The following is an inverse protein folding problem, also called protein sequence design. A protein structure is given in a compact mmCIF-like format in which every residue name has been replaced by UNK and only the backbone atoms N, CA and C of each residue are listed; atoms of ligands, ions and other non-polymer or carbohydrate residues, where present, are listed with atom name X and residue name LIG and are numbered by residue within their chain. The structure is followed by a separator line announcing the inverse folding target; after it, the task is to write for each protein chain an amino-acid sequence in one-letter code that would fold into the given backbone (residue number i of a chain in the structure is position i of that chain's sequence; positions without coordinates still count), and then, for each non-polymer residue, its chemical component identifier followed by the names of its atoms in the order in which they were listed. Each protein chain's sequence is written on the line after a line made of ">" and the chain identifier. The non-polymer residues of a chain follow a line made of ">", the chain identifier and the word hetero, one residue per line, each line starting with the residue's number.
data_IF_434457350940
#
_entry.id   IF_434457350940
#
_cell.length_a   1.000
_cell.length_b   1.000
_cell.length_c   1.000
_cell.angle_alpha   90.00
_cell.angle_beta   90.00
_cell.angle_gamma   90.00
#
_symmetry.space_group_name_H-M   'P 1'
#
loop_
_entity.id
_entity.type
_entity.pdbx_description
1 polymer ?
#
# COMPACT_ATOMS: atom_id res chain seq x y z
N UNK A 1 51.25 -44.66 9.20
CA UNK A 1 50.44 -44.45 8.03
C UNK A 1 49.68 -43.06 8.14
N UNK A 2 49.87 -42.93 6.27
CA UNK A 2 50.11 -41.72 5.87
C UNK A 2 48.45 -41.02 5.56
N UNK A 3 48.96 -39.75 6.05
CA UNK A 3 47.50 -38.51 5.85
C UNK A 3 47.60 -38.10 4.09
N UNK A 4 47.74 -38.63 3.08
CA UNK A 4 47.75 -37.99 1.95
C UNK A 4 46.58 -38.97 1.11
N UNK A 5 46.03 -37.49 0.68
CA UNK A 5 44.86 -38.01 -0.98
C UNK A 5 43.65 -37.84 -0.87
N UNK A 6 42.62 -36.96 -0.82
CA UNK A 6 41.59 -36.75 -0.96
C UNK A 6 41.59 -35.33 -1.44
N UNK A 7 41.71 -35.40 -2.98
CA UNK A 7 41.68 -34.05 -4.06
C UNK A 7 40.71 -34.75 -4.53
N UNK A 8 39.22 -34.39 -4.39
CA UNK A 8 37.68 -34.31 -4.73
C UNK A 8 38.31 -32.89 -6.19
N UNK A 9 37.76 -33.41 -7.24
CA UNK A 9 37.57 -32.11 -8.30
C UNK A 9 36.12 -31.41 -8.05
N UNK A 10 36.17 -30.25 -8.06
CA UNK A 10 34.93 -29.95 -8.28
C UNK A 10 34.79 -29.89 -9.62
N UNK A 11 33.97 -30.04 -9.99
CA UNK A 11 33.25 -29.80 -11.44
C UNK A 11 32.19 -29.13 -11.12
N UNK A 12 32.41 -27.80 -11.79
CA UNK A 12 31.64 -26.83 -11.58
C UNK A 12 30.08 -26.64 -13.01
N UNK A 13 29.44 -27.31 -12.67
CA UNK A 13 28.45 -27.59 -13.41
C UNK A 13 27.71 -26.89 -13.50
N UNK A 14 28.09 -25.69 -14.92
CA UNK A 14 26.97 -24.77 -15.46
C UNK A 14 25.94 -25.11 -15.41
N UNK A 15 24.81 -25.22 -14.80
CA UNK A 15 23.33 -25.39 -15.37
C UNK A 15 22.84 -24.56 -16.73
N UNK A 16 22.90 -25.00 -17.91
CA UNK A 16 22.58 -23.98 -18.64
C UNK A 16 21.10 -24.32 -18.33
N UNK A 17 20.22 -23.80 -18.24
CA UNK A 17 18.44 -23.42 -18.16
C UNK A 17 18.07 -24.29 -19.51
N UNK A 18 17.56 -25.38 -19.79
CA UNK A 18 16.69 -25.87 -20.86
C UNK A 18 15.83 -24.77 -21.43
N UNK A 19 16.17 -24.78 -22.85
CA UNK A 19 15.11 -23.82 -23.79
C UNK A 19 13.72 -23.76 -23.46
N UNK A 20 13.29 -25.04 -22.92
CA UNK A 20 11.52 -24.91 -22.37
C UNK A 20 11.59 -24.12 -21.28
N UNK A 21 12.59 -23.81 -19.94
CA UNK A 21 12.65 -23.51 -19.11
C UNK A 21 12.59 -21.93 -19.22
N UNK A 22 13.37 -21.59 -19.76
CA UNK A 22 13.16 -19.98 -20.51
C UNK A 22 12.48 -19.98 -21.11
N UNK A 23 11.56 -20.24 -21.98
CA UNK A 23 10.23 -20.20 -22.74
C UNK A 23 9.25 -19.72 -22.10
N UNK A 24 9.39 -20.74 -20.30
CA UNK A 24 8.15 -20.68 -19.63
C UNK A 24 8.83 -19.72 -18.54
N UNK A 25 9.74 -19.11 -18.16
CA UNK A 25 10.30 -17.72 -17.40
C UNK A 25 10.16 -16.64 -18.04
N UNK A 26 10.11 -16.52 -19.25
CA UNK A 26 9.49 -15.38 -20.23
C UNK A 26 8.31 -14.85 -20.64
N UNK A 27 7.52 -16.58 -20.80
CA UNK A 27 5.80 -16.58 -20.84
C UNK A 27 5.44 -15.78 -19.21
N UNK A 28 5.75 -16.04 -18.53
CA UNK A 28 5.52 -15.64 -16.80
C UNK A 28 5.83 -14.48 -16.46
N UNK A 29 6.92 -13.77 -17.73
CA UNK A 29 7.25 -12.46 -17.35
C UNK A 29 5.98 -11.54 -18.09
N UNK A 30 5.86 -12.17 -19.03
CA UNK A 30 5.02 -11.08 -19.99
C UNK A 30 3.29 -10.98 -19.93
N UNK A 31 3.50 -11.85 -18.47
CA UNK A 31 1.43 -12.03 -18.55
C UNK A 31 1.18 -11.14 -17.32
N UNK A 32 -0.03 -10.52 -17.23
CA UNK A 32 -0.06 -9.23 -16.85
C UNK A 32 -0.72 -9.98 -15.33
N UNK A 33 -0.45 -8.90 -14.39
CA UNK A 33 -0.82 -9.36 -13.11
C UNK A 33 -2.13 -9.68 -12.60
N UNK A 34 -2.40 -10.52 -12.07
CA UNK A 34 -4.04 -10.90 -11.52
C UNK A 34 -4.71 -9.29 -10.53
N UNK A 35 -4.22 -9.06 -9.30
CA UNK A 35 -4.07 -8.55 -8.65
C UNK A 35 -3.08 -6.77 -9.21
N UNK A 36 -4.21 -5.60 -8.91
CA UNK A 36 -3.62 -4.11 -9.79
C UNK A 36 -2.44 -4.08 -8.33
N UNK A 37 -1.13 -4.30 -8.47
CA UNK A 37 -0.34 -3.84 -7.77
C UNK A 37 0.12 -2.44 -7.70
N UNK A 38 0.36 -1.73 -7.09
CA UNK A 38 1.17 0.21 -7.17
C UNK A 38 2.26 0.15 -6.40
N UNK A 39 3.43 0.08 -7.07
CA UNK A 39 4.65 0.72 -6.49
C UNK A 39 4.87 2.14 -6.40
N UNK A 40 5.66 2.54 -5.81
CA UNK A 40 6.05 4.16 -5.22
C UNK A 40 7.56 4.41 -6.05
N UNK A 41 7.38 6.06 -5.99
CA UNK A 41 8.60 6.33 -6.45
C UNK A 41 10.21 5.89 -5.44
N UNK A 42 10.86 5.65 -6.33
CA UNK A 42 11.88 5.32 -5.68
C UNK A 42 12.45 3.52 -5.96
N UNK A 43 11.50 3.10 -5.81
CA UNK A 43 11.29 1.49 -5.89
C UNK A 43 12.31 0.87 -6.59
N UNK A 44 12.34 1.87 -8.03
CA UNK A 44 12.75 1.23 -9.63
C UNK A 44 14.02 2.67 -9.79
N UNK A 45 14.43 3.46 -9.08
CA UNK A 45 15.41 4.19 -9.25
C UNK A 45 16.74 4.50 -9.59
N UNK A 46 16.77 2.46 -9.72
CA UNK A 46 18.74 2.46 -10.16
C UNK A 46 18.07 1.53 -11.54
N UNK A 47 17.00 1.31 -11.67
CA UNK A 47 17.14 0.56 -12.74
C UNK A 47 16.32 1.39 -14.07
N UNK A 48 15.14 2.03 -13.46
CA UNK A 48 15.01 3.16 -14.53
C UNK A 48 15.20 4.48 -14.54
N UNK A 49 16.23 4.66 -13.20
CA UNK A 49 16.81 6.44 -13.46
C UNK A 49 15.82 6.84 -12.11
N UNK A 50 16.36 8.28 -11.83
CA UNK A 50 15.93 9.04 -10.68
C UNK A 50 14.89 9.82 -11.76
N UNK A 51 14.17 10.19 -12.89
CA UNK A 51 13.23 10.85 -13.68
C UNK A 51 11.97 10.18 -13.02
N UNK A 52 11.02 10.73 -12.36
CA UNK A 52 9.70 10.43 -12.07
C UNK A 52 9.22 9.38 -13.37
N UNK A 53 8.73 10.24 -14.81
CA UNK A 53 8.17 9.74 -15.30
C UNK A 53 8.60 8.45 -15.77
N UNK A 54 9.96 8.52 -16.19
CA UNK A 54 10.75 7.22 -16.40
C UNK A 54 10.30 5.81 -15.74
N UNK A 55 10.47 6.26 -14.41
CA UNK A 55 9.80 5.11 -13.11
C UNK A 55 8.36 4.92 -13.75
N UNK A 56 8.02 5.75 -13.79
CA UNK A 56 6.43 5.47 -14.27
C UNK A 56 6.11 4.40 -15.92
N UNK A 57 7.47 4.73 -16.76
CA UNK A 57 7.39 3.92 -17.67
C UNK A 57 7.99 2.24 -17.18
N UNK A 58 8.82 2.51 -16.69
CA UNK A 58 9.77 0.99 -16.70
C UNK A 58 8.44 0.34 -16.04
N UNK A 59 7.97 0.97 -14.83
CA UNK A 59 6.68 0.10 -13.83
C UNK A 59 5.79 -0.83 -14.82
N UNK A 60 5.25 0.06 -16.13
CA UNK A 60 4.25 -0.28 -17.08
C UNK A 60 4.63 -0.93 -17.63
N UNK A 61 5.90 -1.05 -18.48
CA UNK A 61 6.89 -2.03 -19.35
C UNK A 61 6.58 -3.29 -18.22
N UNK A 62 6.98 -3.46 -16.90
CA UNK A 62 6.99 -4.42 -16.27
C UNK A 62 5.63 -5.08 -15.73
N UNK A 63 4.24 -4.16 -16.33
CA UNK A 63 3.35 -5.08 -15.87
C UNK A 63 2.22 -4.41 -14.86
N UNK A 64 2.45 -3.44 -14.24
CA UNK A 64 2.41 -2.57 -13.14
C UNK A 64 1.24 -1.73 -13.94
N UNK A 65 -0.15 -1.42 -13.14
CA UNK A 65 -1.10 -0.57 -13.34
C UNK A 65 -1.37 0.37 -12.67
N UNK A 66 -1.03 0.05 -11.55
CA UNK A 66 -1.08 1.28 -10.49
C UNK A 66 -0.13 2.38 -9.84
N UNK A 67 -0.02 2.91 -9.27
CA UNK A 67 1.18 4.01 -8.91
C UNK A 67 0.90 4.51 -7.16
N UNK A 68 1.60 4.27 -6.25
CA UNK A 68 1.37 5.13 -5.64
C UNK A 68 1.80 6.40 -4.92
N UNK A 69 1.37 6.99 -4.60
CA UNK A 69 2.76 8.79 -4.24
C UNK A 69 2.05 9.57 -2.71
N UNK A 70 2.09 9.03 -2.01
CA UNK A 70 2.14 9.84 -0.51
C UNK A 70 2.18 10.71 -0.55
N UNK A 71 3.34 11.17 -1.17
CA UNK A 71 4.12 13.14 -0.91
C UNK A 71 3.52 13.67 -2.04
N UNK A 72 2.35 13.21 -2.51
CA UNK A 72 1.78 13.58 -4.21
C UNK A 72 1.44 15.39 -3.33
N UNK A 73 0.57 15.64 -2.59
CA UNK A 73 0.91 16.99 -2.47
C UNK A 73 1.37 18.25 -2.39
N UNK A 74 2.56 17.59 -1.97
CA UNK A 74 3.96 18.23 -1.33
C UNK A 74 4.61 18.81 -3.04
N UNK A 75 4.62 18.16 -3.96
CA UNK A 75 5.11 18.37 -5.28
C UNK A 75 4.50 19.75 -6.20
N UNK A 76 5.22 20.12 -6.68
CA UNK A 76 4.83 20.84 -7.63
C UNK A 76 3.71 20.86 -8.59
N UNK A 77 3.12 21.87 -8.83
CA UNK A 77 1.92 21.45 -9.28
C UNK A 77 2.47 21.04 -10.86
N UNK A 78 3.16 21.40 -11.41
CA UNK A 78 3.38 20.87 -12.78
C UNK A 78 4.32 19.84 -12.75
N UNK A 79 4.59 19.10 -11.73
CA UNK A 79 5.22 17.93 -11.57
C UNK A 79 3.92 16.59 -11.07
N UNK A 80 2.52 17.39 -10.47
CA UNK A 80 1.72 16.66 -10.58
C UNK A 80 1.02 16.31 -11.77
N UNK A 81 1.01 17.45 -12.26
CA UNK A 81 0.08 17.34 -14.07
C UNK A 81 1.02 16.34 -14.53
N UNK A 82 2.42 16.47 -14.52
CA UNK A 82 3.53 15.57 -15.10
C UNK A 82 3.28 14.10 -15.34
N UNK A 83 2.97 13.74 -14.38
CA UNK A 83 2.71 12.67 -13.50
C UNK A 83 1.65 12.30 -13.66
N UNK A 84 0.50 12.63 -13.69
CA UNK A 84 -0.82 12.40 -14.32
C UNK A 84 -1.04 12.09 -15.48
N UNK A 85 -0.87 13.19 -16.27
CA UNK A 85 -0.36 12.75 -17.95
C UNK A 85 0.08 11.78 -18.36
N UNK A 86 1.19 11.10 -17.91
CA UNK A 86 2.03 10.34 -18.26
C UNK A 86 1.25 8.89 -17.65
N UNK A 87 0.74 8.74 -16.35
CA UNK A 87 -0.51 7.84 -15.83
C UNK A 87 -1.50 7.32 -16.97
N UNK A 88 -1.90 8.68 -17.35
CA UNK A 88 -3.37 8.49 -18.19
C UNK A 88 -2.85 7.34 -19.70
N UNK A 89 -1.53 8.17 -20.06
CA UNK A 89 -0.92 7.80 -21.39
C UNK A 89 -0.59 6.61 -21.03
N UNK A 90 -0.11 6.09 -20.31
CA UNK A 90 0.50 4.34 -19.96
C UNK A 90 -0.92 3.43 -19.51
N UNK A 91 -2.13 3.94 -19.07
CA UNK A 91 -3.54 3.45 -18.60
C UNK A 91 -3.09 3.28 -17.18
N UNK A 92 -2.09 4.01 -16.62
CA UNK A 92 -2.02 3.32 -14.90
C UNK A 92 -3.11 4.56 -14.17
N UNK A 93 -3.91 3.49 -12.73
CA UNK A 93 -4.31 4.41 -11.52
C UNK A 93 -3.58 5.21 -11.10
N UNK A 94 -3.66 5.72 -10.28
CA UNK A 94 -3.09 6.46 -9.50
C UNK A 94 -4.06 5.53 -8.13
N UNK A 95 -3.36 5.05 -7.27
CA UNK A 95 -3.43 4.65 -5.75
C UNK A 95 -3.72 5.44 -4.39
N UNK A 96 -3.19 5.68 -3.77
CA UNK A 96 -3.47 6.16 -2.53
C UNK A 96 -2.63 7.82 -2.55
N UNK A 97 -2.91 8.90 -1.87
CA UNK A 97 -2.10 9.76 -1.90
C UNK A 97 -2.76 10.28 -0.24
N UNK A 98 -1.31 11.10 0.40
CA UNK A 98 -1.56 11.17 1.73
C UNK A 98 -2.68 12.53 1.95
N UNK A 99 -3.38 12.51 3.07
CA UNK A 99 -4.34 13.50 2.94
C UNK A 99 -3.66 14.77 3.82
N UNK A 100 -3.31 13.64 4.93
CA UNK A 100 -2.56 14.51 6.69
C UNK A 100 -1.24 14.22 6.43
N UNK A 101 -0.44 14.35 5.36
CA UNK A 101 1.04 14.07 5.55
C UNK A 101 1.58 15.15 6.71
N UNK A 102 2.44 14.84 7.61
CA UNK A 102 2.97 15.95 8.13
C UNK A 102 1.94 16.56 9.82
N UNK A 103 1.02 16.26 9.59
CA UNK A 103 0.22 16.43 10.67
C UNK A 103 -0.29 15.30 11.46
N UNK A 104 -0.52 13.85 11.36
CA UNK A 104 -1.14 13.18 11.40
C UNK A 104 -0.14 12.32 12.78
N UNK A 105 0.99 13.00 13.58
CA UNK A 105 1.59 13.08 14.97
C UNK A 105 1.53 13.42 15.99
N UNK A 106 -0.01 14.43 16.04
CA UNK A 106 -0.41 14.90 16.41
C UNK A 106 -2.02 14.69 17.08
N UNK A 107 -2.37 15.30 18.13
CA UNK A 107 -3.50 14.41 18.77
C UNK A 107 -4.73 15.82 18.18
N UNK A 108 -5.47 14.75 17.20
CA UNK A 108 -6.22 15.72 15.73
C UNK A 108 -7.33 15.28 15.83
N UNK A 109 -7.99 13.99 15.43
CA UNK A 109 -9.42 13.28 15.31
C UNK A 109 -9.67 13.13 16.57
N UNK A 110 -8.87 12.31 17.85
CA UNK A 110 -9.03 12.45 19.45
C UNK A 110 -9.69 13.63 20.02
N UNK A 111 -9.14 14.70 19.79
CA UNK A 111 -9.28 16.42 20.46
C UNK A 111 -10.60 16.75 20.11
N UNK A 112 -11.01 17.64 21.17
CA UNK A 112 -12.05 18.79 20.82
C UNK A 112 -11.47 19.85 20.53
N UNK A 113 -10.41 20.56 20.16
CA UNK A 113 -9.64 21.89 19.96
C UNK A 113 -9.83 21.92 18.69
N UNK A 114 -10.94 23.69 18.61
CA UNK A 114 -11.40 23.85 17.23
C UNK A 114 -10.38 24.51 15.88
N UNK A 115 -9.78 24.91 16.94
CA UNK A 115 -8.75 25.60 15.09
C UNK A 115 -7.60 23.95 14.80
N UNK A 116 -7.55 23.24 15.67
CA UNK A 116 -7.00 21.77 14.62
C UNK A 116 -7.61 21.15 14.21
N UNK A 117 -9.13 21.08 14.76
CA UNK A 117 -10.35 20.51 13.76
C UNK A 117 -10.44 21.18 12.57
N UNK A 118 -10.63 23.04 12.84
CA UNK A 118 -10.47 23.57 11.31
C UNK A 118 -9.39 23.24 10.30
N UNK A 119 -8.15 23.30 10.80
CA UNK A 119 -7.04 22.80 10.19
C UNK A 119 -7.01 21.46 9.17
N UNK A 120 -7.59 20.10 9.87
CA UNK A 120 -7.92 19.28 9.21
C UNK A 120 -8.77 19.82 8.14
N UNK A 121 -10.02 20.14 8.15
CA UNK A 121 -10.97 20.29 7.40
C UNK A 121 -10.20 20.94 6.45
N UNK A 122 -9.49 22.12 6.70
CA UNK A 122 -8.86 23.09 5.36
C UNK A 122 -7.99 22.20 4.89
N UNK A 123 -7.33 21.81 5.62
CA UNK A 123 -6.40 20.34 5.01
C UNK A 123 -7.53 19.56 3.51
N UNK A 124 -8.37 18.75 3.93
CA UNK A 124 -9.54 18.18 3.52
C UNK A 124 -9.81 19.02 1.73
N UNK A 125 -9.93 20.21 2.20
CA UNK A 125 -10.35 21.33 1.24
C UNK A 125 -8.93 21.27 -0.06
N UNK A 126 -8.13 21.12 0.21
CA UNK A 126 -6.76 21.40 -0.26
C UNK A 126 -6.55 20.21 -1.22
N UNK A 127 -6.92 19.29 -0.30
CA UNK A 127 -6.04 17.44 -1.09
C UNK A 127 -6.94 17.29 -2.39
N UNK A 128 -8.43 17.89 -2.23
CA UNK A 128 -9.57 17.90 -3.28
C UNK A 128 -8.91 18.10 -4.51
N UNK A 129 -8.26 19.48 -4.54
CA UNK A 129 -7.57 19.98 -5.76
C UNK A 129 -6.67 18.90 -6.42
N UNK A 130 -5.65 18.69 -6.14
CA UNK A 130 -4.74 17.70 -5.78
C UNK A 130 -5.10 16.53 -6.62
N UNK A 131 -5.67 15.51 -6.05
CA UNK A 131 -6.58 15.18 -6.16
C UNK A 131 -7.43 14.50 -7.72
N UNK A 132 -8.37 16.05 -8.11
CA UNK A 132 -8.57 16.09 -8.96
C UNK A 132 -7.49 16.21 -10.47
N UNK A 133 -6.48 16.76 -9.62
CA UNK A 133 -5.15 17.19 -10.84
C UNK A 133 -4.82 15.90 -11.43
N UNK A 134 -4.29 14.87 -9.89
CA UNK A 134 -3.70 13.59 -10.61
C UNK A 134 -4.75 12.67 -10.62
N UNK A 135 -6.33 12.54 -10.64
CA UNK A 135 -6.96 11.96 -10.88
C UNK A 135 -6.60 10.51 -9.82
N UNK A 136 -6.94 11.22 -8.64
CA UNK A 136 -6.96 10.02 -7.23
C UNK A 136 -8.13 9.52 -6.84
N UNK A 137 -8.38 8.53 -6.45
CA UNK A 137 -9.78 8.34 -5.92
C UNK A 137 -9.70 8.00 -4.23
N UNK A 138 -8.17 7.85 -3.44
CA UNK A 138 -8.15 7.13 -2.60
C UNK A 138 -7.40 8.21 -2.08
N UNK A 139 -7.78 8.51 -0.37
CA UNK A 139 -7.58 9.54 0.56
C UNK A 139 -6.76 8.73 1.48
N UNK A 140 -5.13 8.34 2.09
CA UNK A 140 -5.12 7.85 3.45
C UNK A 140 -5.08 8.81 4.09
N UNK A 141 -5.88 8.23 5.22
CA UNK A 141 -5.70 9.33 6.39
C UNK A 141 -5.90 8.76 7.66
N UNK A 142 -5.10 8.96 8.24
CA UNK A 142 -4.19 8.69 9.90
C UNK A 142 -5.17 9.34 10.82
N UNK A 143 -5.51 9.10 11.93
CA UNK A 143 -6.35 9.79 12.99
C UNK A 143 -5.18 10.51 13.92
N UNK A 144 -4.23 10.19 13.58
CA UNK A 144 -3.24 11.10 14.90
C UNK A 144 -3.32 10.31 16.06
N UNK A 145 -2.94 11.21 16.87
CA UNK A 145 -2.32 10.43 18.34
C UNK A 145 -3.71 10.29 19.15
N UNK A 146 -3.36 9.40 20.40
CA UNK A 146 -4.38 9.07 21.51
C UNK A 146 -4.17 10.64 22.29
N UNK A 147 -4.98 11.04 22.85
CA UNK A 147 -5.15 12.36 24.08
C UNK A 147 -4.97 11.30 25.30
N UNK A 148 -4.20 11.75 26.03
CA UNK A 148 -3.66 10.69 27.39
C UNK A 148 -4.86 11.05 28.35
N UNK A 149 -5.56 12.67 28.00
CA UNK A 149 -6.23 13.32 29.36
C UNK A 149 -7.57 13.31 29.18
N UNK A 150 -7.84 12.10 28.14
CA UNK A 150 -9.51 12.19 27.62
C UNK A 150 -9.81 10.37 27.62
N UNK A 151 -10.59 9.89 28.04
CA UNK A 151 -11.07 8.82 27.97
C UNK A 151 -11.37 8.46 26.14
N UNK A 152 -11.10 7.01 26.18
CA UNK A 152 -10.88 6.61 25.13
C UNK A 152 -12.11 6.40 23.63
N UNK A 153 -13.21 6.08 24.61
CA UNK A 153 -14.62 6.07 24.25
C UNK A 153 -14.99 7.42 23.70
N UNK A 154 -14.78 8.54 24.08
CA UNK A 154 -14.76 10.06 23.86
C UNK A 154 -14.30 10.46 22.61
N UNK A 155 -12.67 10.18 22.23
CA UNK A 155 -11.79 10.17 21.71
C UNK A 155 -11.98 9.29 19.95
N UNK A 156 -12.80 8.30 19.87
CA UNK A 156 -13.45 7.95 18.90
C UNK A 156 -15.09 8.50 18.79
N UNK A 157 -16.01 9.35 19.67
CA UNK A 157 -16.74 9.59 19.35
C UNK A 157 -16.37 10.93 18.59
N UNK A 158 -15.44 12.05 18.88
CA UNK A 158 -14.68 12.88 18.09
C UNK A 158 -14.29 12.78 17.20
N UNK A 159 -13.51 11.34 16.64
CA UNK A 159 -13.10 10.87 15.61
C UNK A 159 -14.20 10.47 14.62
N UNK A 160 -14.96 9.80 14.95
CA UNK A 160 -16.35 9.99 13.93
C UNK A 160 -16.79 11.13 13.82
N UNK A 161 -17.40 11.82 14.46
CA UNK A 161 -18.10 13.35 14.80
C UNK A 161 -16.74 14.43 13.24
N UNK A 162 -15.10 13.99 13.39
CA UNK A 162 -14.98 14.70 12.32
C UNK A 162 -14.82 14.60 11.47
N UNK A 163 -14.53 12.92 10.92
CA UNK A 163 -14.80 12.16 9.89
C UNK A 163 -15.96 12.24 8.81
N UNK A 164 -16.85 12.20 9.44
CA UNK A 164 -18.39 12.48 8.75
C UNK A 164 -18.11 14.08 8.06
N UNK A 165 -17.26 14.85 9.03
CA UNK A 165 -17.58 16.48 8.40
C UNK A 165 -16.14 16.61 6.73
N UNK A 166 -15.36 16.12 7.43
CA UNK A 166 -14.29 15.12 6.28
C UNK A 166 -14.92 14.62 5.28
N UNK A 167 -15.84 13.99 5.46
CA UNK A 167 -16.81 13.03 4.15
C UNK A 167 -17.89 14.19 3.66
N UNK A 168 -18.16 15.49 4.21
CA UNK A 168 -19.16 16.06 3.50
C UNK A 168 -18.01 16.81 2.31
N UNK A 169 -17.08 16.83 2.41
CA UNK A 169 -16.00 17.82 1.67
C UNK A 169 -15.65 16.96 0.69
N UNK A 170 -15.09 15.56 0.60
CA UNK A 170 -15.02 14.87 -0.35
C UNK A 170 -15.51 14.02 -1.43
N UNK A 171 -16.80 13.48 -0.56
CA UNK A 171 -18.07 12.77 -1.06
C UNK A 171 -18.45 13.35 -2.73
N UNK A 172 -18.71 14.50 -2.50
CA UNK A 172 -19.32 15.35 -3.92
C UNK A 172 -18.29 15.17 -4.56
N UNK A 173 -17.07 15.09 -4.56
CA UNK A 173 -16.00 14.90 -5.36
C UNK A 173 -15.99 13.64 -5.91
N UNK A 174 -16.37 12.41 -5.20
CA UNK A 174 -15.86 10.99 -5.56
C UNK A 174 -14.80 10.25 -5.15
N UNK A 175 -14.28 11.25 -4.14
CA UNK A 175 -12.51 10.68 -3.22
C UNK A 175 -13.52 9.47 -1.79
N UNK A 176 -12.55 9.08 -1.94
CA UNK A 176 -12.93 8.25 -0.34
C UNK A 176 -11.94 8.15 0.60
N UNK A 177 -11.56 8.77 1.88
CA UNK A 177 -10.93 8.63 2.67
C UNK A 177 -10.74 6.92 3.09
N UNK A 178 -9.68 6.55 3.00
CA UNK A 178 -8.85 5.01 3.57
C UNK A 178 -8.56 5.32 5.00
N UNK A 179 -9.00 5.16 6.17
CA UNK A 179 -8.21 5.35 7.26
C UNK A 179 -7.26 3.99 7.47
N UNK A 180 -6.30 4.30 7.69
CA UNK A 180 -5.07 3.41 8.12
C UNK A 180 -4.67 3.23 9.38
N UNK A 181 -5.34 2.24 9.68
CA UNK A 181 -4.61 1.58 11.59
C UNK A 181 -3.18 0.58 11.75
N UNK A 182 -2.51 1.68 12.23
CA UNK A 182 -1.27 1.25 12.57
C UNK A 182 -0.72 0.75 13.64
N UNK A 183 0.39 -0.38 13.22
CA UNK A 183 1.23 -0.79 14.55
C UNK A 183 1.66 0.64 15.59
N UNK A 184 1.36 -0.21 17.05
CA UNK A 184 1.78 0.46 17.95
C UNK A 184 3.04 -0.53 18.30
N UNK A 185 3.60 -1.39 18.46
CA UNK A 185 4.60 -1.71 18.82
C UNK A 185 5.84 -1.92 18.22
N UNK A 186 5.48 -1.67 17.30
CA UNK A 186 7.07 -1.41 16.03
C UNK A 186 7.44 -0.01 15.56
N UNK A 187 5.97 0.33 15.02
CA UNK A 187 6.56 1.87 14.35
C UNK A 187 6.23 2.72 14.33
N UNK A 188 4.28 3.15 15.47
CA UNK A 188 3.62 3.85 15.73
C UNK A 188 3.42 4.18 16.86
N UNK A 189 3.59 4.23 18.02
CA UNK A 189 3.58 4.24 19.13
C UNK A 189 2.54 5.28 19.53
N UNK A 190 1.42 5.17 20.08
CA UNK A 190 0.55 6.30 20.41
C UNK A 190 -0.86 6.41 19.70
N UNK A 191 -0.63 5.99 18.50
CA UNK A 191 -1.73 6.12 17.02
C UNK A 191 -3.07 6.19 18.14
N UNK A 192 -4.13 6.61 17.54
CA UNK A 192 -5.11 6.24 18.01
C UNK A 192 -6.07 4.97 18.08
N UNK A 193 -5.47 5.16 16.14
CA UNK A 193 -6.56 3.72 15.27
C UNK A 193 -5.31 3.11 14.71
N UNK A 194 -5.74 1.74 15.50
CA UNK A 194 -4.23 0.73 15.63
C UNK A 194 -4.91 -0.60 14.60
N UNK A 195 -6.14 -0.89 15.16
CA UNK A 195 -6.69 -1.93 14.80
C UNK A 195 -8.08 -2.81 13.56
N UNK A 196 -7.70 -3.30 12.71
CA UNK A 196 -9.16 -3.65 12.27
C UNK A 196 -10.54 -3.46 13.00
N UNK A 197 -10.83 -4.62 13.89
CA UNK A 197 -11.95 -4.33 14.27
C UNK A 197 -12.76 -2.61 15.06
N UNK A 198 -11.52 -2.19 15.20
CA UNK A 198 -11.39 -0.45 15.75
C UNK A 198 -11.80 0.20 14.36
N UNK A 199 -11.35 0.18 13.29
CA UNK A 199 -11.29 0.17 12.06
C UNK A 199 -12.73 0.36 11.18
N UNK A 200 -13.33 -0.86 11.78
CA UNK A 200 -14.64 -1.11 11.17
C UNK A 200 -15.60 -0.47 11.84
N UNK A 201 -15.42 -0.37 12.99
CA UNK A 201 -16.68 0.02 13.87
C UNK A 201 -16.78 1.64 14.19
N UNK A 202 -15.66 2.74 13.58
CA UNK A 202 -15.20 3.97 12.83
C UNK A 202 -16.23 3.82 11.67
N UNK A 203 -15.70 3.51 10.58
CA UNK A 203 -16.12 3.36 9.12
C UNK A 203 -17.52 3.11 9.57
N UNK A 204 -18.05 2.02 9.85
CA UNK A 204 -19.82 1.91 10.54
C UNK A 204 -20.24 2.89 11.05
N UNK A 205 -19.80 3.56 11.93
CA UNK A 205 -20.31 4.70 13.12
C UNK A 205 -20.01 5.68 12.39
N UNK A 206 -19.38 6.67 10.89
CA UNK A 206 -18.98 7.10 9.78
C UNK A 206 -20.57 7.03 9.15
N UNK A 207 -20.75 6.06 8.54
CA UNK A 207 -21.88 5.34 7.54
C UNK A 207 -21.74 5.85 6.63
N UNK A 208 -20.96 6.41 5.91
CA UNK A 208 -20.50 6.98 4.79
C UNK A 208 -19.82 6.26 3.96
N UNK A 209 -19.99 6.05 1.90
CA UNK A 209 -19.10 5.33 1.32
C UNK A 209 -17.86 6.07 0.65
N UNK A 210 -17.83 7.40 1.74
CA UNK A 210 -16.36 8.05 1.45
C UNK A 210 -15.47 7.92 2.56
N UNK A 211 -15.69 6.85 3.33
CA UNK A 211 -14.66 6.62 4.37
C UNK A 211 -14.70 5.42 4.68
N UNK A 212 -13.99 4.15 3.99
CA UNK A 212 -13.70 3.42 4.59
C UNK A 212 -12.29 2.54 4.92
N UNK A 213 -12.00 1.48 4.88
CA UNK A 213 -10.51 1.11 5.59
C UNK A 213 -9.69 1.04 3.96
N UNK A 214 -8.43 1.16 4.77
CA UNK A 214 -6.98 1.03 3.78
C UNK A 214 -6.41 -0.23 4.82
N UNK A 215 -7.31 -1.51 4.48
CA UNK A 215 -5.60 -2.61 5.36
C UNK A 215 -4.35 -2.55 4.82
N UNK A 216 -3.60 -2.36 5.44
CA UNK A 216 -1.88 -3.05 5.40
C UNK A 216 -1.53 -3.97 6.14
N UNK A 217 -1.29 -4.97 4.91
CA UNK A 217 -0.80 -6.08 5.58
C UNK A 217 -0.11 -6.38 6.37
N UNK A 218 0.81 -5.14 6.60
CA UNK A 218 2.37 -5.46 7.32
C UNK A 218 1.79 -4.66 8.94
N UNK A 219 1.33 -4.01 8.96
CA UNK A 219 0.40 -3.66 9.95
C UNK A 219 0.07 -4.07 10.59
N UNK A 220 -1.17 -4.86 10.45
CA UNK A 220 -1.92 -5.85 10.51
C UNK A 220 -1.48 -7.19 11.26
N UNK A 221 -0.19 -7.51 10.64
CA UNK A 221 0.17 -8.84 10.72
C UNK A 221 0.95 -8.34 12.47
N UNK A 222 2.05 -7.30 12.23
CA UNK A 222 2.36 -7.03 13.81
C UNK A 222 0.82 -6.65 14.75
N UNK A 223 -0.05 -6.15 14.32
CA UNK A 223 -0.95 -5.61 15.48
C UNK A 223 -1.85 -7.25 15.94
N UNK A 224 -2.32 -7.76 15.38
CA UNK A 224 -3.26 -8.59 15.32
C UNK A 224 -2.80 -10.07 14.91
N UNK A 225 -1.78 -10.18 13.64
CA UNK A 225 -2.07 -11.41 12.95
C UNK A 225 -3.46 -12.40 12.40
N UNK A 226 -3.63 -13.36 12.24
CA UNK A 226 -5.11 -13.38 11.92
C UNK A 226 -5.41 -13.03 10.92
N UNK A 227 -4.63 -12.97 9.84
CA UNK A 227 -4.92 -12.14 8.44
C UNK A 227 -6.13 -11.84 7.96
N UNK A 228 -6.31 -13.03 7.49
CA UNK A 228 -7.85 -13.91 6.31
C UNK A 228 -8.39 -13.59 7.22
N UNK A 229 -9.25 -14.37 8.52
CA UNK A 229 -10.01 -13.96 9.09
C UNK A 229 -10.74 -12.41 9.68
N UNK A 230 -9.71 -11.84 9.84
CA UNK A 230 -9.75 -9.94 9.75
C UNK A 230 -10.59 -9.53 9.08
N UNK A 231 -9.55 -9.78 7.54
CA UNK A 231 -9.90 -9.18 6.47
C UNK A 231 -11.02 -9.71 6.27
N UNK A 232 -11.82 -10.66 6.03
CA UNK A 232 -13.21 -11.21 5.59
C UNK A 232 -14.23 -10.64 6.87
N UNK A 233 -13.61 -10.49 8.19
CA UNK A 233 -14.79 -9.47 8.87
C UNK A 233 -14.88 -8.56 8.37
N UNK A 234 -13.91 -7.21 7.75
CA UNK A 234 -14.15 -6.34 7.76
C UNK A 234 -14.16 -5.66 6.64
N UNK A 235 -14.85 -6.74 5.76
CA UNK A 235 -14.50 -6.75 3.84
C UNK A 235 -15.27 -5.87 3.65
N UNK A 236 -16.58 -5.76 3.68
CA UNK A 236 -17.43 -4.68 3.52
C UNK A 236 -17.01 -3.04 3.47
N UNK A 237 -15.88 -3.02 4.32
CA UNK A 237 -15.72 -1.74 5.03
C UNK A 237 -14.15 -1.17 4.33
N UNK A 238 -13.65 -2.61 3.84
CA UNK A 238 -12.58 -2.20 3.07
C UNK A 238 -12.15 -1.96 1.62
N UNK A 239 -11.62 -0.47 1.30
CA UNK A 239 -11.50 0.08 -0.06
C UNK A 239 -10.10 -0.03 -0.95
N UNK A 240 -9.25 -0.32 -0.07
CA UNK A 240 -7.27 -0.08 -0.17
C UNK A 240 -6.79 -1.43 0.42
N UNK A 241 -5.77 -1.90 -0.47
CA UNK A 241 -4.81 -3.00 0.65
C UNK A 241 -3.04 -2.27 0.28
N UNK A 242 -2.74 -2.40 1.58
CA UNK A 242 -1.04 -2.16 1.41
C UNK A 242 -0.30 -3.23 1.72
N UNK A 243 0.80 -3.50 0.87
CA UNK A 243 1.37 -5.22 1.70
C UNK A 243 3.11 -4.91 1.92
N UNK A 244 3.50 -5.17 2.62
CA UNK A 244 5.13 -5.00 2.73
C UNK A 244 5.27 -6.65 3.55
N UNK A 245 6.67 -7.04 3.95
CA UNK A 245 6.53 -8.40 4.34
C UNK A 245 6.85 -8.23 6.13
N UNK A 246 6.59 -8.96 6.81
CA UNK A 246 7.05 -8.65 8.05
C UNK A 246 7.76 -10.14 8.72
N UNK A 247 9.49 -9.84 9.35
CA UNK A 247 9.72 -8.78 9.56
C UNK A 247 10.53 -8.13 8.41
N UNK A 248 10.46 -6.56 8.70
CA UNK A 248 11.39 -5.41 7.63
C UNK A 248 11.12 -4.98 6.92
N UNK A 249 9.58 -5.02 6.31
CA UNK A 249 8.85 -4.35 5.56
C UNK A 249 9.78 -4.28 3.86
N UNK A 250 9.90 -5.45 4.06
CA UNK A 250 10.06 -5.57 2.34
C UNK A 250 9.63 -6.27 1.48
N UNK A 251 9.61 -6.81 0.36
CA UNK A 251 8.91 -6.78 -0.67
C UNK A 251 8.25 -9.20 0.08
N UNK A 252 6.92 -8.94 -0.74
CA UNK A 252 6.74 -10.52 -0.58
C UNK A 252 7.63 -11.81 -0.74
N UNK A 253 7.67 -12.39 0.52
CA UNK A 253 8.31 -13.21 0.78
C UNK A 253 10.09 -13.26 1.23
N UNK A 254 10.29 -12.09 1.61
CA UNK A 254 11.24 -11.63 2.75
C UNK A 254 11.22 -12.02 3.78
N UNK A 255 9.74 -12.24 4.41
CA UNK A 255 9.47 -12.70 5.91
C UNK A 255 8.56 -13.37 6.12
N UNK A 256 7.50 -13.63 6.78
CA UNK A 256 6.89 -14.30 7.49
C UNK A 256 5.58 -14.47 6.99
N UNK A 257 5.15 -13.80 6.06
CA UNK A 257 3.92 -13.92 5.47
C UNK A 257 3.70 -14.72 4.23
N UNK A 258 2.58 -15.18 4.36
CA UNK A 258 2.15 -16.16 3.27
C UNK A 258 1.38 -15.22 2.11
N UNK A 259 2.22 -14.34 1.40
CA UNK A 259 1.40 -13.46 0.47
C UNK A 259 0.82 -13.93 -0.78
N UNK A 260 1.51 -15.47 -1.16
CA UNK A 260 0.66 -16.16 -2.36
C UNK A 260 -0.94 -16.78 -1.61
N UNK A 261 -0.81 -16.98 -0.54
CA UNK A 261 -2.37 -17.55 0.22
C UNK A 261 -2.99 -16.25 0.66
N UNK A 262 -2.30 -15.30 0.71
CA UNK A 262 -3.14 -13.97 0.99
C UNK A 262 -3.45 -13.43 -0.68
N UNK A 263 -3.17 -12.91 -1.48
CA UNK A 263 -3.30 -12.55 -2.40
C UNK A 263 -4.20 -13.61 -3.22
N UNK A 264 -4.26 -14.91 -3.37
CA UNK A 264 -5.27 -16.18 -3.87
C UNK A 264 -6.76 -15.81 -2.71
N UNK A 265 -6.16 -15.16 -1.65
CA UNK A 265 -7.83 -15.08 -1.13
C UNK A 265 -8.69 -13.69 -2.04
N UNK A 266 -7.62 -12.84 -1.72
CA UNK A 266 -8.12 -11.57 -2.14
C UNK A 266 -8.81 -11.82 -3.50
N UNK A 267 -8.30 -12.12 -4.55
CA UNK A 267 -8.77 -12.61 -5.61
C UNK A 267 -9.79 -13.62 -5.91
N UNK A 268 -9.77 -14.48 -5.47
CA UNK A 268 -11.27 -15.21 -4.61
C UNK A 268 -12.26 -14.96 -4.24
N UNK A 269 -12.14 -13.49 -3.38
CA UNK A 269 -12.93 -12.47 -3.11
C UNK A 269 -13.59 -11.53 -3.87
N UNK A 270 -13.15 -11.28 -5.35
CA UNK A 270 -13.63 -10.37 -5.90
C UNK A 270 -12.37 -9.47 -5.89
N UNK A 271 -12.01 -9.36 -5.24
CA UNK A 271 -10.84 -7.65 -4.97
C UNK A 271 -10.54 -7.45 -6.18
N UNK A 272 -10.89 -6.12 -6.51
CA UNK A 272 -10.72 -5.28 -8.24
C UNK A 272 -9.82 -3.69 -7.85
N UNK A 273 -9.64 -3.39 -6.67
CA UNK A 273 -9.20 -2.46 -6.29
C UNK A 273 -7.48 -2.50 -6.18
N UNK A 274 -6.49 -1.54 -5.85
CA UNK A 274 -5.31 -1.36 -5.98
C UNK A 274 -4.94 -1.51 -4.82
N UNK A 275 -3.45 -2.31 -4.72
CA UNK A 275 -2.73 -2.77 -3.60
C UNK A 275 -1.26 -2.08 -4.04
N UNK A 276 -1.30 -1.16 -2.73
CA UNK A 276 -0.34 -0.24 -2.65
C UNK A 276 1.29 -1.11 -2.54
N UNK A 277 2.20 -0.58 -3.10
CA UNK A 277 3.58 -1.83 -2.14
C UNK A 277 4.56 -0.84 -1.38
N UNK A 278 3.62 -0.65 0.03
CA UNK A 278 4.29 0.45 0.91
C UNK A 278 5.29 -0.36 1.72
N UNK A 279 6.77 -0.79 0.64
CA UNK A 279 7.90 -1.14 1.56
C UNK A 279 9.41 -0.33 0.81
N UNK A 280 10.27 -1.23 1.44
CA UNK A 280 11.53 -0.91 1.19
C UNK A 280 12.10 -1.80 0.25
N UNK A 281 12.96 -2.44 -0.40
CA UNK A 281 13.40 -3.19 -1.57
C UNK A 281 14.42 -3.86 -0.53
N UNK A 282 14.32 -5.21 -0.27
CA UNK A 282 15.31 -5.98 0.68
C UNK A 282 17.08 -5.88 0.30
N UNK A 283 16.84 -6.04 -1.13
CA UNK A 283 18.36 -5.80 -1.40
C UNK A 283 18.20 -4.39 -2.25
N UNK A 284 19.94 -3.96 -2.39
CA UNK A 284 19.64 -2.85 -2.73
C UNK A 284 20.09 -2.90 -4.95
N UNK A 285 20.29 -1.93 -5.32
CA UNK A 285 20.39 -1.83 -6.53
C UNK A 285 19.48 -2.60 -7.54
N UNK A 286 19.85 -2.41 -9.21
CA UNK A 286 19.22 -3.18 -9.90
C UNK A 286 18.81 -4.16 -9.84
N UNK A 287 19.43 -5.28 -8.66
CA UNK A 287 19.38 -6.63 -8.78
C UNK A 287 18.61 -6.90 -8.00
N UNK A 288 18.19 -5.80 -6.70
CA UNK A 288 17.10 -5.39 -5.67
C UNK A 288 15.85 -5.12 -6.34
N UNK A 289 15.85 -4.41 -7.39
CA UNK A 289 14.58 -3.81 -8.17
C UNK A 289 14.00 -5.12 -8.86
N UNK A 290 14.90 -5.99 -9.66
CA UNK A 290 14.53 -7.15 -10.15
C UNK A 290 13.55 -7.85 -9.27
N UNK A 291 14.49 -8.25 -8.10
CA UNK A 291 13.83 -8.84 -6.96
C UNK A 291 12.39 -8.88 -6.96
N UNK A 292 12.16 -7.97 -6.37
CA UNK A 292 11.07 -7.28 -6.19
C UNK A 292 10.06 -7.41 -7.37
N UNK A 293 10.08 -7.18 -8.15
CA UNK A 293 9.23 -7.63 -9.45
C UNK A 293 9.22 -9.34 -9.44
N UNK A 294 9.77 -9.82 -8.94
CA UNK A 294 9.88 -11.51 -9.58
C UNK A 294 9.12 -11.70 -8.23
N UNK A 295 9.36 -11.00 -6.83
CA UNK A 295 8.53 -11.51 -5.55
C UNK A 295 6.81 -11.64 -5.55
N UNK A 296 6.44 -10.02 -6.66
CA UNK A 296 4.91 -9.79 -6.80
C UNK A 296 4.84 -10.90 -8.01
N UNK A 297 5.40 -11.32 -8.75
CA UNK A 297 4.98 -12.43 -9.81
C UNK A 297 5.13 -13.88 -9.33
N UNK A 298 5.63 -14.17 -8.07
CA UNK A 298 5.60 -15.36 -7.58
C UNK A 298 4.30 -15.48 -6.59
N UNK A 299 4.22 -14.19 -6.31
CA UNK A 299 3.29 -14.18 -4.70
C UNK A 299 1.55 -14.05 -5.92
N UNK A 300 1.56 -13.40 -6.80
CA UNK A 300 0.46 -12.89 -7.64
C UNK A 300 -0.34 -14.35 -8.32
N UNK A 301 -1.80 -14.09 -7.94
CA UNK A 301 -2.59 -15.21 -8.60
C UNK A 301 -2.21 -16.02 -9.64
N UNK A 302 -1.96 -17.38 -9.30
CA UNK A 302 -2.18 -18.00 -11.42
C UNK A 302 -3.72 -18.07 -11.86
N UNK A 303 -4.04 -17.31 -12.57
CA UNK A 303 -4.80 -17.45 -13.09
C UNK A 303 -6.70 -17.68 -12.38
N UNK A 304 -7.46 -17.44 -11.29
CA UNK A 304 -8.39 -17.51 -10.65
C UNK A 304 -9.31 -18.08 -11.55
N UNK A 305 -9.66 -18.84 -12.28
CA UNK A 305 -10.70 -19.78 -13.46
C UNK A 305 -11.93 -19.32 -12.52
N UNK A 306 -12.76 -18.15 -12.72
CA UNK A 306 -14.12 -17.85 -12.25
C UNK A 306 -14.90 -19.27 -12.45
N UNK A 307 -15.04 -20.72 -11.51
CA UNK A 307 -16.26 -21.24 -11.50
C UNK A 307 -17.69 -21.13 -11.02
#
# INVERSE_FOLDING_TARGET
>A
MDRRQFLAASTVSTLGLMPGQAAIAQQAADRPFTLNYAPHFGMFAKSAGEDLLDQLRFASDHGFRAWEDNPMKDRPIDEQSAIAKTMQQLGMQMGVISALKGVWNAVNFAGVDSDARQAILETMHSIVEVAKRVNATYLTVVPGLVDPKLPYEYQLANCVDLLKRCCDIVEPHGLVMVLEPLNTKTNHPGVLLHGSPQAYLICKAVARKSCKILFDIYHQQITEGNLIPNIDRCWDEIAYFQCGDNPGRAEPGTGEINYPFVFSHLAKRGYKGIMGMEHKNAAKGPEGERAVIEAYRKADPMGVVEH
#
